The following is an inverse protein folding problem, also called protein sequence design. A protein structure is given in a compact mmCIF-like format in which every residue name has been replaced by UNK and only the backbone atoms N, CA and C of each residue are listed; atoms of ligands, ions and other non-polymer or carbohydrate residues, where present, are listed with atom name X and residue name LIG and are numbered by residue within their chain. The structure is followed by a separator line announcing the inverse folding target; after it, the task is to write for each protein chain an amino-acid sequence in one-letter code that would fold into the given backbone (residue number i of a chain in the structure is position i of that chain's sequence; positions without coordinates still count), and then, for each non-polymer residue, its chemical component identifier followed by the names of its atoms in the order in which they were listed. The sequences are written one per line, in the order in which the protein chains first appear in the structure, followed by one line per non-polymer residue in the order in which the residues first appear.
data_IF_677747983474
#
_entry.id   IF_677747983474
#
_cell.length_a   1.000
_cell.length_b   1.000
_cell.length_c   1.000
_cell.angle_alpha   90.00
_cell.angle_beta   90.00
_cell.angle_gamma   90.00
#
_symmetry.space_group_name_H-M   'P 1'
#
loop_
_entity.id
_entity.type
_entity.pdbx_description
1 polymer ?
#
# COMPACT_ATOMS: atom_id res chain seq x y z
N UNK A 1 2.97 -21.84 4.43
CA UNK A 1 3.82 -20.51 4.92
C UNK A 1 2.60 -19.49 3.91
N UNK A 2 1.51 -18.95 4.10
CA UNK A 2 0.86 -17.94 3.49
C UNK A 2 1.20 -16.55 3.70
N UNK A 3 1.79 -16.40 2.55
CA UNK A 3 2.77 -14.96 3.13
C UNK A 3 1.70 -13.63 2.56
N UNK A 4 0.91 -13.32 3.82
CA UNK A 4 0.26 -12.26 4.21
C UNK A 4 1.32 -10.74 3.62
N UNK A 5 1.29 -10.97 2.20
CA UNK A 5 1.80 -9.51 1.71
C UNK A 5 0.55 -8.77 2.04
N UNK A 6 0.91 -7.64 2.95
CA UNK A 6 0.28 -6.15 3.30
C UNK A 6 1.08 -5.94 1.90
N UNK A 7 0.40 -5.62 0.72
CA UNK A 7 0.81 -4.69 -0.12
C UNK A 7 -0.21 -3.36 0.22
N UNK A 8 0.21 -2.31 1.34
CA UNK A 8 0.22 -1.27 1.63
C UNK A 8 0.66 0.14 0.51
N UNK A 9 -0.60 0.12 -0.59
CA UNK A 9 -0.02 1.03 -1.06
C UNK A 9 -1.17 2.03 -0.89
N UNK A 10 -0.95 3.07 -1.01
CA UNK A 10 -2.45 4.20 -0.13
C UNK A 10 -3.69 3.89 -1.34
N UNK A 11 -3.52 3.49 -2.52
CA UNK A 11 -4.93 3.89 -3.46
C UNK A 11 -5.48 2.33 -3.42
N UNK A 12 -6.80 2.55 -3.56
CA UNK A 12 -7.47 1.49 -3.74
C UNK A 12 -7.27 0.41 -5.40
N UNK A 13 -6.98 -0.48 -5.04
CA UNK A 13 -6.91 -1.18 -6.69
C UNK A 13 -7.40 -0.90 -7.85
N UNK A 14 -9.04 -0.59 -7.16
CA UNK A 14 -10.23 0.11 -8.02
C UNK A 14 -9.85 1.11 -8.71
N UNK A 15 -9.79 2.13 -7.04
CA UNK A 15 -9.26 3.46 -8.06
C UNK A 15 -8.01 3.98 -8.66
N UNK A 16 -6.87 2.57 -8.40
CA UNK A 16 -5.83 3.31 -9.68
C UNK A 16 -6.54 2.40 -10.91
N UNK A 17 -7.10 1.74 -11.02
CA UNK A 17 -7.53 1.14 -12.47
C UNK A 17 -8.62 2.04 -12.71
N UNK A 18 -9.38 2.67 -12.21
CA UNK A 18 -9.92 4.04 -13.10
C UNK A 18 -9.15 5.33 -13.05
N UNK A 19 -7.89 5.35 -12.66
CA UNK A 19 -7.44 6.29 -12.85
C UNK A 19 -6.71 5.84 -14.03
N UNK A 20 -5.97 4.93 -14.34
CA UNK A 20 -4.76 4.67 -15.06
C UNK A 20 -6.22 3.75 -16.66
N UNK A 21 -7.48 4.06 -16.52
CA UNK A 21 -8.54 3.76 -17.73
C UNK A 21 -8.46 5.53 -18.08
N UNK A 22 -8.95 6.23 -17.21
CA UNK A 22 -9.16 7.53 -17.71
C UNK A 22 -7.67 8.16 -18.29
N UNK A 23 -6.61 7.78 -17.54
CA UNK A 23 -5.18 8.17 -18.52
C UNK A 23 -5.34 7.65 -20.02
N UNK A 24 -5.56 6.38 -20.10
CA UNK A 24 -5.62 5.57 -21.27
C UNK A 24 -6.52 6.51 -22.43
N UNK A 25 -7.72 7.35 -21.85
CA UNK A 25 -8.91 7.70 -22.54
C UNK A 25 -8.29 8.79 -23.06
N UNK A 26 -8.00 9.54 -22.25
CA UNK A 26 -7.24 11.04 -22.35
C UNK A 26 -6.23 10.90 -23.36
N UNK A 27 -5.56 9.88 -23.46
CA UNK A 27 -4.34 9.73 -24.97
C UNK A 27 -4.75 9.44 -25.60
N UNK A 28 -5.69 8.35 -26.21
CA UNK A 28 -6.69 7.70 -27.20
C UNK A 28 -7.13 9.16 -27.75
N UNK A 29 -8.14 10.04 -26.93
CA UNK A 29 -9.00 11.35 -27.36
C UNK A 29 -7.58 12.46 -28.25
N UNK A 30 -6.66 12.55 -27.69
CA UNK A 30 -5.27 12.89 -28.25
C UNK A 30 -4.72 12.62 -29.52
N UNK A 31 -4.74 11.48 -29.35
CA UNK A 31 -3.96 10.55 -30.38
C UNK A 31 -4.98 10.90 -31.50
N UNK A 32 -6.20 10.70 -31.54
CA UNK A 32 -6.95 10.67 -32.48
C UNK A 32 -7.39 12.02 -32.91
N UNK A 33 -7.30 12.80 -31.86
CA UNK A 33 -7.40 14.59 -32.61
C UNK A 33 -6.33 15.18 -33.04
N UNK A 34 -5.34 14.66 -32.89
CA UNK A 34 -4.35 15.08 -33.32
C UNK A 34 -4.00 14.47 -34.75
N UNK A 35 -4.31 12.94 -34.93
CA UNK A 35 -4.35 12.54 -36.22
C UNK A 35 -5.19 12.78 -37.11
N UNK A 36 -6.57 13.29 -37.07
CA UNK A 36 -7.54 13.34 -37.77
C UNK A 36 -7.24 15.17 -38.26
N UNK A 37 -6.90 15.80 -36.76
CA UNK A 37 -6.38 17.17 -37.64
C UNK A 37 -5.02 17.69 -38.06
N UNK A 38 -4.02 16.51 -38.43
CA UNK A 38 -2.87 16.88 -39.27
C UNK A 38 -2.98 15.67 -40.09
N UNK A 39 -4.02 14.93 -40.30
CA UNK A 39 -3.68 14.20 -41.89
C UNK A 39 -3.65 14.95 -42.89
N UNK A 40 -2.55 14.65 -43.65
CA UNK A 40 -2.94 15.52 -45.13
C UNK A 40 -4.07 15.12 -46.13
N UNK A 41 -4.64 15.60 -46.84
CA UNK A 41 -5.78 15.36 -47.63
C UNK A 41 -5.52 14.29 -48.51
N UNK A 42 -5.85 13.05 -48.91
CA UNK A 42 -5.77 11.58 -49.08
C UNK A 42 -5.98 12.30 -50.94
N UNK A 43 -4.96 12.71 -51.09
CA UNK A 43 -5.09 12.50 -53.25
C UNK A 43 -5.43 11.27 -53.84
N UNK A 44 -6.61 11.74 -54.70
CA UNK A 44 -7.42 10.80 -54.82
C UNK A 44 -7.08 11.08 -56.56
N UNK A 45 -5.91 10.36 -56.72
CA UNK A 45 -5.77 10.23 -58.41
C UNK A 45 -4.38 11.45 -58.17
N UNK A 46 -2.83 11.14 -58.67
CA UNK A 46 -1.77 11.65 -58.94
C UNK A 46 -1.68 13.11 -59.25
N UNK A 47 -2.59 14.08 -58.44
CA UNK A 47 -1.97 15.53 -58.00
C UNK A 47 -1.33 15.44 -57.26
N UNK A 48 -0.14 15.93 -57.49
CA UNK A 48 0.80 16.44 -56.59
C UNK A 48 0.56 16.62 -55.26
N UNK A 49 1.10 16.60 -54.05
CA UNK A 49 1.26 16.99 -52.80
C UNK A 49 0.04 17.92 -52.44
N UNK A 50 -0.77 18.80 -52.16
CA UNK A 50 -1.36 19.43 -51.58
C UNK A 50 -0.62 20.03 -50.50
N UNK A 51 0.02 21.06 -50.68
CA UNK A 51 1.26 21.75 -49.31
C UNK A 51 0.23 22.33 -47.92
N UNK A 52 -0.60 21.60 -47.21
CA UNK A 52 -1.63 21.79 -46.28
C UNK A 52 -0.55 22.98 -45.26
N UNK A 53 -0.50 23.95 -45.36
CA UNK A 53 0.73 25.25 -44.36
C UNK A 53 0.05 24.53 -43.06
N UNK A 54 0.51 23.35 -42.09
CA UNK A 54 0.17 22.93 -40.78
C UNK A 54 1.00 23.20 -39.81
N UNK A 55 1.89 24.00 -38.60
CA UNK A 55 2.87 23.51 -38.21
C UNK A 55 3.35 22.51 -37.59
N UNK A 56 4.71 22.00 -37.07
CA UNK A 56 5.09 20.78 -36.86
C UNK A 56 3.81 20.08 -35.79
N UNK A 57 3.60 19.15 -36.50
CA UNK A 57 3.18 18.16 -35.18
C UNK A 57 3.74 17.66 -34.23
N UNK A 58 2.98 17.39 -33.51
CA UNK A 58 3.97 16.21 -32.40
C UNK A 58 4.69 15.25 -32.96
N UNK A 59 5.56 14.50 -32.48
CA UNK A 59 5.84 13.20 -33.61
C UNK A 59 4.52 12.35 -33.18
N UNK A 60 3.75 11.80 -34.23
CA UNK A 60 3.00 10.88 -33.65
C UNK A 60 3.34 9.70 -32.91
N UNK A 61 5.00 8.91 -33.40
CA UNK A 61 5.25 8.04 -33.20
C UNK A 61 5.40 8.30 -31.60
N UNK A 62 6.18 9.32 -30.55
CA UNK A 62 5.83 9.70 -29.31
C UNK A 62 4.39 9.49 -28.52
N UNK A 63 3.57 9.82 -29.76
CA UNK A 63 2.30 10.02 -28.83
C UNK A 63 1.68 8.17 -28.93
N UNK A 64 2.05 7.62 -29.64
CA UNK A 64 1.99 5.98 -29.96
C UNK A 64 3.18 5.47 -28.93
N UNK A 65 4.17 5.81 -28.63
CA UNK A 65 5.00 5.32 -27.86
C UNK A 65 4.21 5.59 -25.86
N UNK A 66 3.43 6.59 -25.92
CA UNK A 66 3.07 7.13 -24.29
C UNK A 66 1.65 6.01 -24.24
N UNK A 67 1.14 5.41 -25.18
CA UNK A 67 -0.25 4.78 -25.62
C UNK A 67 0.41 3.79 -25.17
N UNK A 68 1.58 3.03 -25.58
CA UNK A 68 1.72 1.75 -25.41
C UNK A 68 2.09 1.67 -24.12
N UNK A 69 2.59 2.41 -23.84
CA UNK A 69 3.53 2.59 -22.14
C UNK A 69 2.60 2.53 -21.17
N UNK A 70 1.25 3.33 -21.61
CA UNK A 70 0.03 3.81 -20.15
C UNK A 70 -0.88 2.15 -20.97
N UNK A 71 -1.13 1.82 -21.79
CA UNK A 71 -1.76 0.25 -21.90
C UNK A 71 -0.87 -0.60 -20.77
N UNK A 72 0.48 -0.79 -21.46
CA UNK A 72 1.56 -1.65 -20.65
C UNK A 72 1.20 -1.35 -19.01
N UNK A 73 1.08 -0.48 -18.76
CA UNK A 73 0.82 -0.09 -17.12
C UNK A 73 -0.73 -0.50 -16.82
N UNK A 74 -1.87 -0.25 -17.26
CA UNK A 74 -2.73 -0.82 -17.41
C UNK A 74 -2.71 -2.35 -17.34
N UNK A 75 -2.15 -2.74 -17.90
CA UNK A 75 -2.00 -4.42 -17.95
C UNK A 75 -1.50 -4.90 -16.51
N UNK A 76 -0.84 -4.12 -15.82
CA UNK A 76 0.14 -4.62 -14.90
C UNK A 76 -0.78 -4.44 -13.38
N UNK A 77 -1.93 -3.41 -13.72
CA UNK A 77 -2.89 -2.83 -12.57
C UNK A 77 -3.63 -3.99 -12.62
N UNK A 78 -4.23 -4.54 -13.80
CA UNK A 78 -4.83 -5.59 -13.98
C UNK A 78 -4.92 -6.64 -13.83
N UNK A 79 -3.26 -7.23 -13.74
CA UNK A 79 -2.50 -8.60 -13.48
C UNK A 79 -2.54 -8.32 -11.86
N UNK A 80 -2.26 -7.50 -11.27
CA UNK A 80 -2.45 -6.98 -9.76
C UNK A 80 -3.29 -7.31 -8.84
N UNK A 81 -4.44 -7.33 -10.02
CA UNK A 81 -6.40 -7.71 -9.27
C UNK A 81 -6.02 -9.20 -8.29
N UNK A 82 -6.41 -8.91 -7.23
CA UNK A 82 -6.58 -10.47 -6.58
C UNK A 82 -7.58 -11.24 -7.26
N UNK A 83 -7.41 -11.99 -7.03
CA UNK A 83 -7.85 -13.13 -7.67
C UNK A 83 -9.21 -13.95 -7.16
N UNK A 84 -9.80 -13.25 -6.29
CA UNK A 84 -11.52 -12.94 -5.74
C UNK A 84 -12.91 -13.32 -6.75
N UNK A 85 -12.48 -14.22 -7.89
CA UNK A 85 -14.08 -14.78 -7.82
C UNK A 85 -14.25 -16.28 -7.35
N UNK A 86 -13.80 -15.90 -6.09
CA UNK A 86 -14.85 -16.71 -4.81
C UNK A 86 -16.45 -16.31 -4.97
N UNK A 87 -17.09 -17.14 -4.64
CA UNK A 87 -18.26 -16.69 -4.27
C UNK A 87 -18.65 -16.28 -3.09
N UNK A 88 -19.61 -15.21 -2.91
CA UNK A 88 -19.44 -13.63 -1.48
C UNK A 88 -19.66 -14.78 -0.70
N UNK A 89 -20.02 -15.91 -0.67
CA UNK A 89 -20.34 -17.14 0.57
C UNK A 89 -19.04 -17.24 1.01
N UNK A 90 -17.72 -17.82 0.38
CA UNK A 90 -16.59 -18.34 0.43
C UNK A 90 -15.57 -17.17 1.59
N UNK A 91 -15.84 -15.38 0.54
CA UNK A 91 -15.17 -14.68 0.89
C UNK A 91 -15.96 -14.07 2.59
N UNK A 92 -17.31 -14.17 3.00
CA UNK A 92 -17.83 -14.41 4.41
C UNK A 92 -17.33 -15.40 5.00
N UNK A 93 -17.43 -16.28 5.05
CA UNK A 93 -16.52 -17.82 5.45
C UNK A 93 -14.99 -17.48 5.98
N UNK A 94 -14.03 -16.56 5.08
CA UNK A 94 -12.92 -16.60 5.04
C UNK A 94 -12.72 -15.53 6.18
N UNK A 95 -13.61 -14.53 5.91
CA UNK A 95 -13.53 -13.21 6.89
C UNK A 95 -14.04 -13.83 8.33
N UNK A 96 -14.88 -14.30 8.38
CA UNK A 96 -15.57 -14.53 10.12
C UNK A 96 -14.49 -15.46 10.55
N UNK A 97 -13.67 -16.17 9.60
CA UNK A 97 -12.53 -17.28 10.03
C UNK A 97 -11.71 -16.37 10.50
N UNK A 98 -11.12 -15.65 10.29
CA UNK A 98 -10.03 -14.45 10.53
C UNK A 98 -9.93 -13.31 11.79
N UNK A 99 -11.55 -13.05 11.46
CA UNK A 99 -12.23 -12.44 12.82
C UNK A 99 -11.92 -13.66 14.48
N UNK A 100 -12.26 -14.69 13.75
CA UNK A 100 -12.14 -15.57 15.03
C UNK A 100 -10.56 -15.77 15.61
N UNK A 101 -10.26 -15.81 14.40
CA UNK A 101 -8.48 -15.81 15.01
C UNK A 101 -8.18 -14.50 15.41
N UNK A 102 -8.65 -13.34 14.77
CA UNK A 102 -8.03 -12.40 15.34
C UNK A 102 -8.22 -11.82 17.07
N UNK A 103 -9.29 -12.04 16.91
CA UNK A 103 -9.94 -12.41 18.77
C UNK A 103 -9.60 -13.45 19.57
N UNK A 104 -9.02 -14.38 19.07
CA UNK A 104 -8.21 -15.44 19.90
C UNK A 104 -6.56 -14.91 19.79
N UNK A 105 -6.54 -14.49 19.19
CA UNK A 105 -4.76 -14.14 19.12
C UNK A 105 -4.71 -12.45 19.91
N UNK A 106 -5.77 -11.64 19.91
CA UNK A 106 -6.08 -10.70 21.04
C UNK A 106 -6.19 -11.16 22.48
N UNK A 107 -6.44 -11.97 22.45
CA UNK A 107 -6.65 -12.44 24.13
C UNK A 107 -5.71 -12.73 24.28
N UNK A 108 -4.96 -14.25 23.63
CA UNK A 108 -3.70 -14.63 23.94
C UNK A 108 -3.02 -13.04 24.29
N UNK A 109 -2.22 -12.65 23.25
CA UNK A 109 -1.79 -11.17 23.69
C UNK A 109 -2.40 -10.54 25.12
N UNK A 110 -2.88 -10.15 25.75
CA UNK A 110 -2.93 -9.76 26.79
C UNK A 110 -3.15 -10.79 27.98
N UNK A 111 -3.74 -11.89 27.87
CA UNK A 111 -3.00 -12.70 29.00
C UNK A 111 -1.47 -12.88 28.99
N UNK A 112 -0.53 -12.61 28.16
CA UNK A 112 0.50 -12.79 27.99
C UNK A 112 0.86 -11.21 28.55
N UNK A 113 0.44 -10.01 28.03
CA UNK A 113 0.62 -8.99 29.06
C UNK A 113 0.00 -9.07 29.90
N UNK A 114 -0.81 -9.76 30.51
CA UNK A 114 -0.87 -9.33 32.18
C UNK A 114 -0.09 -10.19 32.83
N UNK A 115 0.53 -11.28 32.24
CA UNK A 115 1.77 -12.47 33.06
C UNK A 115 2.76 -11.28 33.23
N UNK A 116 3.33 -10.90 31.65
CA UNK A 116 4.75 -10.19 32.10
C UNK A 116 4.33 -8.75 32.89
N UNK A 117 2.86 -8.21 33.39
CA UNK A 117 3.01 -7.36 33.66
C UNK A 117 3.09 -7.89 35.47
N UNK A 118 2.75 -8.61 35.86
CA UNK A 118 2.72 -9.36 36.86
C UNK A 118 4.50 -9.64 36.98
N UNK A 119 5.13 -10.30 36.35
CA UNK A 119 6.42 -10.65 36.93
C UNK A 119 7.25 -9.16 36.43
N UNK A 120 6.94 -7.98 35.84
CA UNK A 120 7.26 -6.72 36.10
C UNK A 120 7.19 -6.21 37.34
N UNK A 121 5.96 -6.59 38.15
CA UNK A 121 5.26 -5.55 39.43
C UNK A 121 6.27 -6.32 40.62
N UNK A 122 6.46 -7.98 40.30
CA UNK A 122 7.17 -8.58 41.07
C UNK A 122 8.62 -8.31 41.68
N UNK A 123 9.38 -7.83 40.04
CA UNK A 123 10.95 -7.61 39.93
C UNK A 123 11.06 -5.88 40.72
N UNK A 124 9.81 -5.07 40.39
CA UNK A 124 10.24 -3.24 41.08
C UNK A 124 9.85 -3.97 42.78
N UNK A 125 9.04 -4.67 42.99
CA UNK A 125 8.68 -4.62 44.83
C UNK A 125 9.88 -5.39 45.20
N UNK A 126 10.64 -6.43 44.66
CA UNK A 126 11.36 -7.02 45.16
C UNK A 126 13.16 -6.13 45.06
N UNK A 127 13.03 -4.93 44.05
CA UNK A 127 14.01 -4.10 43.98
C UNK A 127 13.68 -3.37 44.99
N UNK A 128 13.07 -2.69 45.50
CA UNK A 128 12.56 -1.61 46.38
C UNK A 128 12.63 -2.16 47.77
N UNK A 129 12.45 -3.82 48.03
CA UNK A 129 13.01 -4.15 49.08
C UNK A 129 14.04 -4.02 49.38
N UNK A 130 15.24 -4.67 48.36
CA UNK A 130 16.26 -4.47 48.41
C UNK A 130 16.83 -2.78 48.85
N UNK A 131 16.38 -2.41 47.58
CA UNK A 131 16.90 -0.71 47.92
C UNK A 131 16.49 -0.14 49.59
N UNK A 132 15.59 -0.59 50.74
CA UNK A 132 15.10 0.21 51.66
C UNK A 132 15.84 -0.88 52.56
N UNK A 133 16.42 -2.45 52.08
CA UNK A 133 17.44 -2.60 53.34
C UNK A 133 18.90 -1.79 52.77
N UNK A 134 19.30 -1.35 51.81
CA UNK A 134 20.86 -1.13 51.70
C UNK A 134 20.19 0.11 52.43
N UNK A 135 19.39 1.02 52.49
CA UNK A 135 19.16 2.38 53.11
C UNK A 135 18.76 2.47 54.62
N UNK A 136 19.01 1.06 55.30
CA UNK A 136 18.79 0.73 56.42
C UNK A 136 19.99 0.66 56.91
N UNK A 137 20.77 -0.11 56.16
CA UNK A 137 22.39 -0.59 56.23
C UNK A 137 23.22 0.63 56.40
N UNK A 138 22.99 1.56 55.86
CA UNK A 138 23.72 3.16 55.59
C UNK A 138 23.14 3.42 56.72
N UNK A 139 21.98 3.42 57.37
CA UNK A 139 21.71 4.57 58.73
C UNK A 139 22.08 3.94 59.88
N UNK A 140 22.02 2.35 60.11
CA UNK A 140 22.67 1.51 61.06
C UNK A 140 24.04 1.78 61.52
N UNK A 141 24.50 1.52 60.23
CA UNK A 141 26.68 2.40 60.02
C UNK A 141 26.54 3.82 60.40
N UNK A 142 25.87 4.54 60.47
CA UNK A 142 25.93 6.05 61.10
C UNK A 142 25.34 6.39 62.21
N UNK A 143 24.85 5.35 63.04
CA UNK A 143 24.56 5.32 64.06
C UNK A 143 25.63 4.78 64.91
N UNK A 144 26.94 5.75 65.33
CA UNK A 144 28.29 5.44 66.07
C UNK A 144 27.20 5.27 67.84
N UNK A 145 28.39 4.15 68.31
CA UNK A 145 28.16 3.86 69.58
C UNK A 145 28.03 5.36 70.35
N UNK A 146 26.66 5.77 70.72
CA UNK A 146 26.78 6.54 72.41
C UNK A 146 26.67 5.87 73.20
N UNK A 147 28.37 5.02 73.61
CA UNK A 147 28.76 4.85 75.42
C UNK A 147 29.58 5.84 75.98
#
# INVERSE_FOLDING_TARGET
MVAVGHSATSTDIVTQLQDELCHVTSLLYNFIGTTQRDAAPSSIKDEGPVQAGCAPAPPIDLMAEQLTGALAALGKVIAALPSTLSSEEQQILEITGLQHANVMASQELQASLERAQVVLTESYASHSSLAETLLQDVEGAAQPALL
#
